data_IF_313474427867
#
_entry.id   IF_313474427867
#
_cell.length_a   1.000
_cell.length_b   1.000
_cell.length_c   1.000
_cell.angle_alpha   90.00
_cell.angle_beta   90.00
_cell.angle_gamma   90.00
#
_symmetry.space_group_name_H-M   'P 1'
#
loop_
_entity.id
_entity.type
_entity.pdbx_description
1 polymer ?
#
# COMPACT_ATOMS: atom_id res chain seq x y z
N UNK A 1 50.57 -12.61 71.65
CA UNK A 1 51.17 -11.48 70.28
C UNK A 1 50.42 -12.61 68.90
N UNK A 2 49.90 -11.88 67.79
CA UNK A 2 48.38 -12.17 67.40
C UNK A 2 48.60 -12.99 66.17
N UNK A 3 47.58 -12.91 65.35
CA UNK A 3 47.06 -12.11 64.69
C UNK A 3 45.60 -13.11 64.04
N UNK A 4 44.23 -12.11 64.93
CA UNK A 4 43.43 -11.97 64.07
C UNK A 4 42.74 -11.88 62.49
N UNK A 5 42.64 -12.98 61.84
CA UNK A 5 42.22 -13.13 60.54
C UNK A 5 40.60 -12.58 60.66
N UNK A 6 40.68 -11.43 60.66
CA UNK A 6 39.38 -10.68 60.05
C UNK A 6 38.63 -11.45 58.84
N UNK A 7 37.02 -11.98 59.28
CA UNK A 7 36.31 -11.72 58.51
C UNK A 7 35.63 -10.50 57.60
N UNK A 8 35.66 -10.43 56.46
CA UNK A 8 35.23 -9.25 55.47
C UNK A 8 33.74 -9.92 55.22
N UNK A 9 33.17 -8.33 55.63
CA UNK A 9 31.37 -8.90 55.37
C UNK A 9 31.03 -9.23 54.07
N UNK A 10 30.41 -9.66 53.96
CA UNK A 10 29.73 -9.76 52.35
C UNK A 10 29.03 -9.46 51.95
N UNK A 11 29.18 -8.35 51.63
CA UNK A 11 28.43 -7.18 50.52
C UNK A 11 27.12 -7.79 50.04
N UNK A 12 25.58 -7.71 50.32
CA UNK A 12 24.96 -7.97 50.77
C UNK A 12 24.41 -7.45 48.99
N UNK A 13 24.65 -7.92 47.67
CA UNK A 13 24.44 -7.62 46.29
C UNK A 13 22.73 -7.34 46.28
N UNK A 14 22.19 -6.23 46.50
CA UNK A 14 20.77 -5.83 46.65
C UNK A 14 20.37 -5.90 45.30
N UNK A 15 19.70 -6.81 44.95
CA UNK A 15 19.39 -7.10 43.51
C UNK A 15 18.35 -6.06 43.33
N UNK A 16 18.76 -5.34 42.48
CA UNK A 16 18.17 -4.07 41.65
C UNK A 16 17.31 -4.44 40.55
N UNK A 17 15.90 -4.70 41.33
CA UNK A 17 14.83 -5.00 40.09
C UNK A 17 15.17 -4.38 38.81
N UNK A 18 15.27 -5.09 37.96
CA UNK A 18 15.48 -4.35 36.35
C UNK A 18 14.06 -4.02 36.13
N UNK A 19 13.80 -2.55 36.45
CA UNK A 19 12.70 -1.88 35.90
C UNK A 19 12.05 -2.37 34.27
N UNK A 20 10.86 -2.79 34.36
CA UNK A 20 10.50 -3.38 33.32
C UNK A 20 10.22 -2.02 31.79
N UNK A 21 11.55 -2.09 31.22
CA UNK A 21 11.44 -1.40 29.72
C UNK A 21 9.94 -1.70 29.18
N UNK A 22 8.98 -0.55 29.83
CA UNK A 22 7.50 -0.60 28.60
C UNK A 22 8.39 -1.04 27.06
N UNK A 23 7.39 -2.86 26.63
CA UNK A 23 7.92 -2.63 25.56
C UNK A 23 7.15 -1.40 24.76
N UNK A 24 7.72 -0.62 24.13
CA UNK A 24 7.06 0.36 22.97
C UNK A 24 6.24 -0.51 21.64
N UNK A 25 4.91 -0.85 21.74
CA UNK A 25 4.16 -1.12 20.93
C UNK A 25 4.75 -0.61 19.68
N UNK A 26 5.13 -1.81 18.89
CA UNK A 26 5.63 -1.97 17.67
C UNK A 26 4.37 -1.74 17.08
N UNK A 27 4.86 -0.33 15.84
CA UNK A 27 3.98 0.14 15.09
C UNK A 27 3.26 -1.15 13.80
N UNK A 28 2.15 -1.61 14.26
CA UNK A 28 1.66 -2.58 13.01
C UNK A 28 2.13 -2.01 12.41
N UNK A 29 2.77 -1.99 11.32
CA UNK A 29 2.90 -1.90 9.78
C UNK A 29 1.57 -1.98 9.00
N UNK A 30 0.41 -1.05 9.12
CA UNK A 30 -0.38 -1.16 8.06
C UNK A 30 -0.10 -2.03 6.80
N UNK A 31 -0.16 -3.47 6.67
CA UNK A 31 -0.28 -3.81 5.23
C UNK A 31 -1.30 -3.63 4.55
N UNK A 32 -0.73 -2.71 3.65
CA UNK A 32 -2.27 -1.90 2.57
C UNK A 32 -2.02 -3.21 1.96
N UNK A 33 -3.17 -4.26 2.10
CA UNK A 33 -3.76 -4.98 1.24
C UNK A 33 -3.10 -4.41 -0.62
N UNK A 34 -2.85 -4.76 -1.14
CA UNK A 34 -3.07 -3.77 -2.51
C UNK A 34 -5.05 -3.57 -2.69
N UNK A 35 -5.56 -2.47 -2.61
CA UNK A 35 -6.84 -2.51 -2.79
C UNK A 35 -7.14 -3.13 -4.25
N UNK A 36 -8.06 -3.81 -4.15
CA UNK A 36 -9.04 -4.60 -5.04
C UNK A 36 -9.35 -3.70 -6.02
N UNK A 37 -9.18 -2.52 -5.48
CA UNK A 37 -9.88 -1.12 -7.02
C UNK A 37 -8.55 -1.17 -8.18
N UNK A 38 -7.41 -1.70 -7.69
CA UNK A 38 -6.53 -1.71 -9.02
C UNK A 38 -7.03 -2.50 -9.54
N UNK A 39 -7.59 -4.04 -9.37
CA UNK A 39 -7.81 -4.83 -10.57
C UNK A 39 -8.85 -4.23 -11.16
N UNK A 40 -9.73 -3.40 -11.03
CA UNK A 40 -10.80 -3.62 -11.40
C UNK A 40 -11.16 -2.65 -12.84
N UNK A 41 -9.76 -2.17 -13.56
CA UNK A 41 -9.23 -1.14 -14.37
C UNK A 41 -9.37 -1.77 -15.33
N UNK A 42 -9.20 -2.82 -15.71
CA UNK A 42 -8.77 -4.04 -17.08
C UNK A 42 -10.15 -3.97 -17.66
N UNK A 43 -11.32 -3.85 -17.29
CA UNK A 43 -12.80 -3.89 -18.00
C UNK A 43 -13.11 -2.50 -18.53
N UNK A 44 -13.02 -2.36 -19.68
CA UNK A 44 -13.52 -1.04 -20.58
C UNK A 44 -14.98 -0.98 -19.72
N UNK A 45 -15.17 0.40 -19.24
CA UNK A 45 -16.22 0.62 -18.87
C UNK A 45 -17.67 0.79 -19.81
N UNK A 46 -18.42 -0.16 -20.28
CA UNK A 46 -19.62 -0.09 -21.29
C UNK A 46 -20.28 1.41 -21.13
N UNK A 47 -20.19 2.13 -20.30
CA UNK A 47 -21.43 3.49 -20.11
C UNK A 47 -20.11 4.38 -20.99
N UNK A 48 -18.75 4.30 -20.53
CA UNK A 48 -17.89 4.93 -21.31
C UNK A 48 -17.97 5.22 -22.93
N UNK A 49 -17.89 4.04 -22.79
CA UNK A 49 -17.64 3.48 -24.09
C UNK A 49 -19.55 4.26 -25.02
N UNK A 50 -20.58 4.28 -24.46
CA UNK A 50 -21.65 4.68 -24.94
C UNK A 50 -21.52 5.78 -25.03
N UNK A 51 -20.88 6.68 -24.11
CA UNK A 51 -21.09 7.94 -23.86
C UNK A 51 -19.70 8.54 -25.27
N UNK A 52 -18.94 7.81 -25.19
CA UNK A 52 -17.66 8.37 -26.39
C UNK A 52 -18.80 7.91 -27.84
N UNK A 53 -19.11 6.98 -28.11
CA UNK A 53 -20.02 7.12 -29.27
C UNK A 53 -20.87 8.04 -29.57
N UNK A 54 -22.06 8.02 -28.32
CA UNK A 54 -23.05 9.20 -28.91
C UNK A 54 -22.47 10.62 -28.77
N UNK A 55 -21.33 10.58 -28.37
CA UNK A 55 -20.37 12.13 -28.99
C UNK A 55 -19.83 11.92 -29.92
N UNK A 56 -19.37 11.19 -30.37
CA UNK A 56 -18.31 10.83 -31.65
C UNK A 56 -19.44 10.73 -33.17
N UNK A 57 -20.69 10.06 -32.73
CA UNK A 57 -21.76 10.08 -33.69
C UNK A 57 -22.38 11.35 -34.57
N UNK A 58 -22.37 12.43 -33.67
CA UNK A 58 -23.00 13.71 -34.30
C UNK A 58 -22.16 14.57 -34.65
N UNK A 59 -20.49 14.09 -34.83
CA UNK A 59 -19.93 14.40 -35.50
C UNK A 59 -19.15 13.28 -36.74
N UNK A 60 -19.33 12.41 -37.05
CA UNK A 60 -19.08 11.46 -37.53
C UNK A 60 -17.50 10.43 -37.27
N UNK A 61 -16.79 11.40 -36.46
CA UNK A 61 -15.59 10.53 -35.79
C UNK A 61 -15.34 10.71 -34.05
N UNK A 62 -14.23 10.12 -33.97
CA UNK A 62 -13.71 10.47 -32.40
C UNK A 62 -12.38 10.39 -32.47
N UNK A 63 -11.91 11.71 -31.78
CA UNK A 63 -10.71 12.01 -31.63
C UNK A 63 -9.65 10.67 -30.75
N UNK A 64 -8.60 11.20 -30.78
CA UNK A 64 -7.78 10.01 -29.67
C UNK A 64 -7.54 10.25 -28.26
N UNK A 65 -7.81 12.14 -28.26
CA UNK A 65 -7.66 12.73 -27.23
C UNK A 65 -8.99 12.58 -26.55
N UNK A 66 -10.30 12.40 -27.27
CA UNK A 66 -11.26 11.64 -26.52
C UNK A 66 -11.53 10.45 -26.09
N UNK A 67 -11.00 9.09 -26.27
CA UNK A 67 -10.37 8.33 -26.30
C UNK A 67 -9.72 7.98 -25.13
N UNK A 68 -8.58 9.09 -24.84
CA UNK A 68 -7.63 9.04 -23.85
C UNK A 68 -8.50 9.74 -22.58
N UNK A 69 -9.22 10.44 -22.46
CA UNK A 69 -10.18 11.11 -21.65
C UNK A 69 -10.94 10.65 -21.32
N UNK A 70 -11.66 9.23 -21.78
CA UNK A 70 -12.22 8.26 -21.43
C UNK A 70 -11.81 6.98 -20.79
N UNK A 71 -10.54 6.88 -21.12
CA UNK A 71 -9.80 5.64 -20.62
C UNK A 71 -8.52 6.33 -20.06
N UNK A 72 -8.39 7.01 -19.15
CA UNK A 72 -6.88 7.52 -18.95
C UNK A 72 -5.55 6.06 -18.78
N UNK A 73 -6.17 5.39 -18.56
CA UNK A 73 -5.00 3.81 -18.06
C UNK A 73 -4.99 2.80 -19.40
N UNK A 74 -5.51 3.21 -20.13
CA UNK A 74 -5.98 2.42 -22.05
C UNK A 74 -4.51 2.22 -22.43
N UNK A 75 -3.57 3.48 -22.32
CA UNK A 75 -2.62 2.78 -23.07
C UNK A 75 -1.61 2.09 -22.53
N UNK A 76 -1.73 1.57 -21.10
CA UNK A 76 -1.47 0.55 -20.29
C UNK A 76 -2.00 -1.33 -20.62
N UNK A 77 -2.85 -0.95 -21.39
CA UNK A 77 -3.39 -2.34 -21.84
C UNK A 77 -3.95 -2.17 -23.46
N UNK A 78 -2.90 -2.04 -23.87
CA UNK A 78 -3.00 -2.33 -25.51
C UNK A 78 -4.25 -3.39 -25.79
N UNK A 79 -4.64 -4.25 -25.17
CA UNK A 79 -5.72 -5.62 -25.76
C UNK A 79 -7.12 -4.80 -25.50
N UNK A 80 -6.83 -3.71 -24.35
CA UNK A 80 -8.47 -3.52 -24.31
C UNK A 80 -8.30 -1.96 -25.15
N UNK A 81 -7.30 -1.38 -25.91
CA UNK A 81 -7.69 -0.70 -27.39
C UNK A 81 -7.64 -1.28 -28.27
N UNK A 82 -7.61 -2.43 -28.69
CA UNK A 82 -7.62 -3.31 -29.94
C UNK A 82 -9.42 -3.63 -29.87
N UNK A 83 -9.88 -3.89 -28.60
CA UNK A 83 -11.07 -4.37 -28.26
C UNK A 83 -12.08 -3.27 -28.81
N UNK A 84 -11.73 -1.89 -28.46
CA UNK A 84 -12.18 -0.84 -29.04
C UNK A 84 -12.62 -0.41 -30.43
N UNK A 85 -11.67 -0.69 -31.39
CA UNK A 85 -11.05 -0.87 -32.72
C UNK A 85 -12.12 -1.94 -33.84
N UNK A 86 -12.19 -3.00 -33.09
CA UNK A 86 -12.58 -4.38 -33.63
C UNK A 86 -13.99 -4.36 -33.40
#
# INVERSE_FOLDING_TARGET
>A
MPKTKKKAPKKSIRKVKKKNKLARPKKKKLSRKPSKAMQAKTALNQTAILNLIEKGRHRGFVTQSEVLSAFPSIEKNIHGLEELYY
#
